data_IF_287368501102
#
_entry.id   IF_287368501102
#
_cell.length_a   1.000
_cell.length_b   1.000
_cell.length_c   1.000
_cell.angle_alpha   90.00
_cell.angle_beta   90.00
_cell.angle_gamma   90.00
#
_symmetry.space_group_name_H-M   'P 1'
#
loop_
_entity.id
_entity.type
_entity.pdbx_description
1 polymer ?
#
# COMPACT_ATOMS: atom_id res chain seq x y z
N UNK A 1 8.88 -21.54 -0.34
CA UNK A 1 9.45 -20.06 -0.89
C UNK A 1 9.61 -20.77 -1.69
N UNK A 2 9.52 -19.72 -3.17
CA UNK A 2 10.14 -20.14 -4.59
C UNK A 2 11.46 -19.02 -4.73
N UNK A 3 12.42 -19.59 -5.48
CA UNK A 3 13.45 -18.47 -5.49
C UNK A 3 13.58 -17.70 -7.00
N UNK A 4 13.42 -16.32 -7.36
CA UNK A 4 12.96 -15.85 -8.41
C UNK A 4 14.89 -15.28 -8.08
N UNK A 5 15.04 -15.01 -9.62
CA UNK A 5 16.59 -14.13 -10.08
C UNK A 5 16.03 -12.77 -10.50
N UNK A 6 16.86 -11.88 -10.35
CA UNK A 6 16.81 -10.48 -11.19
C UNK A 6 18.06 -10.11 -11.46
N UNK A 7 18.24 -9.59 -12.46
CA UNK A 7 19.67 -8.73 -13.24
C UNK A 7 19.12 -7.53 -13.34
N UNK A 8 19.98 -6.72 -12.46
CA UNK A 8 20.09 -5.54 -12.72
C UNK A 8 21.63 -5.00 -12.44
N UNK A 9 21.84 -3.50 -12.80
CA UNK A 9 23.62 -3.17 -12.42
C UNK A 9 24.18 -3.42 -11.33
N UNK A 10 25.21 -3.40 -11.43
CA UNK A 10 25.84 -4.35 -10.20
C UNK A 10 26.25 -3.09 -9.02
N UNK A 11 26.04 -1.29 -9.66
CA UNK A 11 26.20 -0.56 -8.87
C UNK A 11 24.86 -0.51 -8.19
N UNK A 12 23.15 -0.89 -8.43
CA UNK A 12 22.67 -0.49 -8.27
C UNK A 12 22.00 -1.77 -6.94
N UNK A 13 22.75 -3.12 -7.34
CA UNK A 13 22.51 -3.92 -6.32
C UNK A 13 23.16 -3.04 -5.06
N UNK A 14 24.23 -2.76 -5.00
CA UNK A 14 25.47 -2.73 -4.42
C UNK A 14 24.67 -1.12 -3.49
N UNK A 15 24.18 -0.25 -3.90
CA UNK A 15 23.50 0.62 -3.58
C UNK A 15 22.17 0.45 -2.92
N UNK A 16 21.83 -0.57 -2.99
CA UNK A 16 19.95 -1.41 -2.48
C UNK A 16 20.36 -1.82 -1.52
N UNK A 17 21.63 -2.69 -1.33
CA UNK A 17 22.22 -3.42 0.05
C UNK A 17 22.81 -2.53 0.97
N UNK A 18 23.11 -1.31 0.77
CA UNK A 18 23.93 -0.21 1.78
C UNK A 18 22.56 0.46 1.81
N UNK A 19 21.92 0.44 1.32
CA UNK A 19 20.31 1.62 2.04
C UNK A 19 19.53 0.80 2.79
N UNK A 20 19.44 -0.79 2.38
CA UNK A 20 18.52 -1.74 3.25
C UNK A 20 19.44 -1.90 4.33
N UNK A 21 20.98 -1.96 4.59
CA UNK A 21 21.69 -2.34 5.66
C UNK A 21 21.38 -1.11 6.31
N UNK A 22 21.41 0.20 6.33
CA UNK A 22 21.27 1.54 7.17
C UNK A 22 19.67 1.40 7.39
N UNK A 23 19.08 0.57 7.03
CA UNK A 23 16.98 0.92 7.42
C UNK A 23 17.07 -0.63 8.34
N UNK A 24 18.28 -1.00 8.53
CA UNK A 24 18.33 -2.27 9.27
C UNK A 24 17.26 -3.79 8.81
N UNK A 25 17.46 -3.62 7.67
CA UNK A 25 16.80 -4.85 6.76
C UNK A 25 17.76 -5.48 5.76
N UNK A 26 16.97 -6.10 4.78
CA UNK A 26 17.87 -6.62 3.48
C UNK A 26 17.25 -6.50 2.51
N UNK A 27 18.22 -6.14 1.70
CA UNK A 27 17.37 -6.13 -0.31
C UNK A 27 16.26 -7.02 -0.51
N UNK A 28 16.58 -8.23 0.10
CA UNK A 28 15.65 -9.33 -0.27
C UNK A 28 14.23 -8.94 0.77
N UNK A 29 14.26 -8.28 1.63
CA UNK A 29 12.88 -7.62 2.67
C UNK A 29 12.35 -6.74 1.94
N UNK A 30 12.81 -5.80 2.01
CA UNK A 30 12.78 -4.78 0.88
C UNK A 30 11.79 -5.42 -0.44
N UNK A 31 12.28 -6.15 -1.14
CA UNK A 31 11.88 -6.89 -2.38
C UNK A 31 10.73 -7.20 -2.13
N UNK A 32 10.45 -8.06 -1.13
CA UNK A 32 8.98 -8.91 -0.86
C UNK A 32 7.88 -7.63 -0.23
N UNK A 33 8.19 -6.65 0.31
CA UNK A 33 7.72 -5.85 0.85
C UNK A 33 6.89 -4.40 -0.60
N UNK A 34 8.01 -4.48 -1.06
CA UNK A 34 7.92 -3.78 -2.53
C UNK A 34 6.78 -4.79 -3.48
N UNK A 35 6.80 -6.38 -3.80
CA UNK A 35 5.91 -7.34 -4.16
C UNK A 35 4.98 -7.08 -3.60
N UNK A 36 4.30 -7.67 -2.72
CA UNK A 36 2.91 -6.81 -1.88
C UNK A 36 2.60 -5.46 -2.11
N UNK A 37 3.17 -4.54 -2.20
CA UNK A 37 2.92 -3.62 -2.53
C UNK A 37 2.60 -3.25 -3.93
N UNK A 38 3.27 -3.79 -4.90
CA UNK A 38 2.88 -4.16 -6.58
C UNK A 38 1.70 -4.86 -6.51
N UNK A 39 1.53 -5.86 -5.94
CA UNK A 39 0.25 -6.73 -5.94
C UNK A 39 -0.97 -5.73 -5.64
N UNK A 40 -0.61 -5.31 -4.43
CA UNK A 40 -1.88 -4.62 -4.08
C UNK A 40 -2.47 -3.34 -4.22
N UNK A 41 -1.34 -2.24 -5.57
CA UNK A 41 -1.66 -1.11 -6.10
C UNK A 41 -2.66 -1.44 -7.23
N UNK A 42 -3.06 -3.23 -7.40
CA UNK A 42 -3.84 -3.15 -8.47
C UNK A 42 -5.38 -4.00 -8.15
N UNK A 43 -5.18 -3.77 -6.41
CA UNK A 43 -6.62 -3.76 -5.44
C UNK A 43 -7.61 -2.63 -5.41
N UNK A 44 -7.58 -1.22 -6.03
CA UNK A 44 -8.32 -0.66 -5.34
C UNK A 44 -9.84 -0.91 -5.74
N UNK A 45 -9.91 -1.51 -6.61
CA UNK A 45 -11.72 -2.11 -6.29
C UNK A 45 -11.62 -2.93 -5.18
N UNK A 46 -10.90 -3.70 -4.88
CA UNK A 46 -11.25 -4.44 -3.80
C UNK A 46 -10.86 -3.66 -2.24
N UNK A 47 -10.46 -2.86 -1.90
CA UNK A 47 -10.41 -2.21 -0.63
C UNK A 47 -11.24 -1.16 -0.23
N UNK A 48 -11.96 -0.28 -2.02
CA UNK A 48 -12.76 0.28 -1.94
C UNK A 48 -14.27 -0.42 -1.59
N UNK A 49 -14.68 -1.67 -2.22
CA UNK A 49 -16.22 -2.06 -2.06
C UNK A 49 -15.87 -3.28 -0.62
N UNK A 50 -14.64 -3.02 0.06
CA UNK A 50 -14.67 -3.46 1.67
C UNK A 50 -15.18 -2.52 2.65
N UNK A 51 -14.65 -1.36 2.34
CA UNK A 51 -14.31 0.12 2.77
C UNK A 51 -16.22 0.18 2.89
N UNK A 52 -16.73 0.24 1.38
CA UNK A 52 -18.27 0.79 1.39
C UNK A 52 -19.18 -0.44 1.87
N UNK A 53 -18.54 -1.45 2.10
CA UNK A 53 -19.28 -2.98 2.67
C UNK A 53 -19.25 -2.44 4.42
N UNK A 54 -18.18 -2.08 4.71
CA UNK A 54 -17.54 -1.54 6.07
C UNK A 54 -18.75 -0.40 6.33
N UNK A 55 -19.40 0.49 5.67
CA UNK A 55 -19.40 1.95 5.90
C UNK A 55 -21.03 1.47 5.27
N UNK A 56 -21.80 0.59 5.17
CA UNK A 56 -23.15 -0.13 4.67
C UNK A 56 -23.98 0.30 6.25
N UNK A 57 -23.59 0.24 7.33
CA UNK A 57 -24.68 0.31 8.63
C UNK A 57 -24.48 2.05 8.86
N UNK A 58 -23.81 2.83 7.79
CA UNK A 58 -24.03 4.39 8.32
C UNK A 58 -24.62 4.72 7.07
N UNK A 59 -26.08 4.62 7.08
CA UNK A 59 -26.63 5.46 6.41
C UNK A 59 -27.30 6.81 7.24
N UNK A 60 -26.55 7.54 6.91
CA UNK A 60 -27.13 8.47 7.10
C UNK A 60 -28.56 8.52 6.37
N UNK A 61 -30.00 8.24 7.26
CA UNK A 61 -30.96 8.63 7.27
C UNK A 61 -31.73 10.37 6.49
N UNK A 62 -30.57 10.97 6.14
CA UNK A 62 -30.18 12.42 5.78
C UNK A 62 -28.95 12.89 4.96
N UNK A 63 -29.35 13.42 4.04
CA UNK A 63 -28.01 13.75 3.19
C UNK A 63 -28.08 15.15 4.52
N UNK A 64 -26.86 15.53 4.76
CA UNK A 64 -26.40 16.79 5.44
C UNK A 64 -25.88 17.51 4.58
N UNK A 65 -26.08 18.84 4.11
CA UNK A 65 -26.07 20.11 3.22
C UNK A 65 -24.31 20.33 4.24
N UNK A 66 -23.42 20.67 3.17
CA UNK A 66 -22.29 21.81 3.81
C UNK A 66 -22.71 22.95 4.60
N UNK A 67 -23.91 23.51 4.59
CA UNK A 67 -24.39 24.55 5.18
C UNK A 67 -25.05 24.10 6.74
N UNK A 68 -25.38 23.10 6.82
CA UNK A 68 -25.94 22.62 7.94
C UNK A 68 -24.66 22.07 9.10
N UNK A 69 -23.31 21.54 8.56
CA UNK A 69 -22.43 21.00 9.38
C UNK A 69 -21.74 21.96 9.16
N UNK A 70 -21.58 23.36 9.02
CA UNK A 70 -21.01 24.73 9.86
C UNK A 70 -21.39 25.50 10.62
N UNK A 71 -22.71 25.41 10.61
CA UNK A 71 -23.45 25.98 11.78
C UNK A 71 -22.72 25.88 13.19
N UNK A 72 -22.53 26.66 13.36
CA UNK A 72 -21.82 26.66 15.03
C UNK A 72 -22.33 27.12 15.79
#
# INVERSE_FOLDING_TARGET
MKNITFNADESLIRKAREKAARENTTLNNRFREWLESYVARRSPLTGYRETMKKLGYASPGRKFSREELNER
#
